data_IF_245030100552
#
_entry.id   IF_245030100552
#
_cell.length_a   1.000
_cell.length_b   1.000
_cell.length_c   1.000
_cell.angle_alpha   90.00
_cell.angle_beta   90.00
_cell.angle_gamma   90.00
#
_symmetry.space_group_name_H-M   'P 1'
#
loop_
_entity.id
_entity.type
_entity.pdbx_description
1 polymer ?
#
# COMPACT_ATOMS: atom_id res chain seq x y z
N UNK A 1 -5.63 -2.54 -12.69
CA UNK A 1 -5.72 -3.05 -14.06
C UNK A 1 -4.32 -3.15 -14.42
N UNK A 2 -3.30 -2.83 -14.52
CA UNK A 2 -1.67 -2.96 -14.72
C UNK A 2 -1.12 -3.94 -14.16
N UNK A 3 -1.23 -4.01 -12.83
CA UNK A 3 -0.51 -5.58 -12.10
C UNK A 3 -0.82 -6.55 -12.40
N UNK A 4 -2.03 -6.54 -12.74
CA UNK A 4 -2.69 -8.05 -13.24
C UNK A 4 -2.50 -8.30 -14.52
N UNK A 5 -2.32 -7.79 -15.55
CA UNK A 5 -1.89 -7.67 -16.42
C UNK A 5 -0.88 -8.66 -16.91
N UNK A 6 0.19 -8.46 -16.27
CA UNK A 6 1.66 -9.04 -15.62
C UNK A 6 1.57 -9.82 -14.61
N UNK A 7 0.22 -10.59 -14.67
CA UNK A 7 -0.04 -11.86 -13.81
C UNK A 7 0.28 -11.50 -11.97
N UNK A 8 0.41 -9.93 -11.51
CA UNK A 8 0.77 -10.05 -9.86
C UNK A 8 -1.02 -8.93 -9.80
N UNK A 9 -0.29 -8.59 -8.53
CA UNK A 9 -1.05 -7.37 -7.65
C UNK A 9 -0.52 -6.51 -7.93
N UNK A 10 -1.47 -5.59 -6.91
CA UNK A 10 -0.66 -4.23 -6.29
C UNK A 10 -0.52 -4.49 -4.80
N UNK A 11 0.80 -4.50 -4.06
CA UNK A 11 1.81 -4.74 -3.15
C UNK A 11 0.75 -5.39 -2.18
N UNK A 12 0.73 -6.45 -1.48
CA UNK A 12 0.61 -6.96 0.07
C UNK A 12 1.45 -6.97 0.99
N UNK A 13 1.71 -6.15 1.96
CA UNK A 13 2.30 -6.19 3.12
C UNK A 13 2.44 -6.71 3.88
N UNK A 14 2.94 -7.62 4.33
CA UNK A 14 2.74 -8.93 5.29
C UNK A 14 3.28 -8.75 6.54
N UNK A 15 4.15 -7.96 6.71
CA UNK A 15 4.97 -7.47 7.59
C UNK A 15 6.00 -7.04 7.54
N UNK A 16 6.90 -6.12 8.74
CA UNK A 16 8.04 -5.47 9.24
C UNK A 16 9.23 -5.43 7.96
N UNK A 17 9.43 -6.65 7.85
CA UNK A 17 10.54 -6.74 6.56
C UNK A 17 10.22 -6.68 5.16
N UNK A 18 9.15 -7.15 5.00
CA UNK A 18 8.95 -6.85 3.32
C UNK A 18 8.57 -4.98 3.69
N UNK A 19 7.66 -4.60 4.76
CA UNK A 19 7.77 -3.28 4.65
C UNK A 19 9.04 -2.77 4.57
N UNK A 20 9.88 -2.82 5.22
CA UNK A 20 11.37 -2.32 5.19
C UNK A 20 11.74 -2.35 3.51
N UNK A 21 12.01 -3.56 3.17
CA UNK A 21 12.86 -3.64 2.30
C UNK A 21 11.74 -3.13 0.63
N UNK A 22 10.68 -2.89 0.70
CA UNK A 22 9.85 -2.62 0.05
C UNK A 22 10.08 -0.10 0.05
N UNK A 23 9.88 0.24 0.95
CA UNK A 23 10.81 1.22 1.44
C UNK A 23 11.74 1.86 0.76
N UNK A 24 12.97 0.94 1.11
CA UNK A 24 14.23 1.22 1.22
C UNK A 24 14.78 0.85 -0.40
N UNK A 25 14.05 -0.09 -0.82
CA UNK A 25 14.77 -0.86 -2.18
C UNK A 25 14.14 -0.50 -3.21
N UNK A 26 12.41 0.26 -3.26
CA UNK A 26 11.69 0.61 -4.12
C UNK A 26 11.44 1.69 -4.10
N UNK A 27 10.98 2.11 -3.32
CA UNK A 27 10.08 3.42 -2.74
C UNK A 27 11.16 4.15 -2.59
N UNK A 28 12.52 4.29 -2.17
CA UNK A 28 13.39 4.94 -2.19
C UNK A 28 14.19 5.82 -3.31
N UNK A 29 13.16 6.72 -4.22
CA UNK A 29 13.45 7.14 -5.38
C UNK A 29 12.69 8.87 -5.52
N UNK A 30 12.13 9.60 -5.11
CA UNK A 30 11.88 10.57 -5.00
C UNK A 30 10.49 10.56 -5.40
N UNK A 31 9.63 9.15 -5.35
CA UNK A 31 8.16 9.29 -5.94
C UNK A 31 7.62 8.30 -4.70
N UNK A 32 5.72 8.58 -4.20
CA UNK A 32 4.83 7.99 -3.52
C UNK A 32 4.45 6.84 -4.59
N UNK A 33 4.04 5.66 -3.36
CA UNK A 33 3.56 4.60 -4.25
C UNK A 33 2.53 4.40 -3.52
N UNK A 34 0.97 3.92 -4.47
CA UNK A 34 -0.59 3.32 -3.69
C UNK A 34 0.66 1.54 -3.28
N UNK A 35 0.22 1.41 -2.18
CA UNK A 35 0.06 0.00 -1.88
C UNK A 35 -1.18 -0.63 -1.60
N UNK A 36 -1.60 -2.33 -1.73
CA UNK A 36 -2.31 -2.25 -2.20
C UNK A 36 -3.54 -2.76 -1.05
N UNK A 37 -3.55 -1.94 -0.29
CA UNK A 37 -4.87 -1.47 0.98
C UNK A 37 -5.71 -0.59 0.68
N UNK A 38 -6.90 -0.90 0.49
CA UNK A 38 -7.41 -0.31 0.95
C UNK A 38 -8.89 -0.34 1.98
N UNK A 39 -9.90 1.15 2.44
CA UNK A 39 -10.41 0.99 3.18
C UNK A 39 -11.72 0.75 2.59
N UNK A 40 -13.05 -0.16 2.89
CA UNK A 40 -14.48 -0.70 2.21
C UNK A 40 -15.19 -0.24 3.12
N UNK A 41 -15.23 0.33 4.43
CA UNK A 41 -16.19 0.75 5.53
C UNK A 41 -14.84 0.98 6.84
N UNK A 42 -14.98 2.46 6.73
CA UNK A 42 -14.02 3.62 7.83
C UNK A 42 -13.59 2.65 9.09
N UNK A 43 -12.14 2.51 8.88
CA UNK A 43 -11.42 1.71 9.97
C UNK A 43 -11.38 0.29 9.82
N UNK A 44 -11.78 -0.43 8.29
CA UNK A 44 -11.50 -1.72 8.40
C UNK A 44 -10.77 -1.72 7.06
N UNK A 45 -9.31 -1.49 7.03
CA UNK A 45 -8.52 -1.76 6.14
C UNK A 45 -8.53 -3.18 5.51
N UNK A 46 -8.56 -3.71 4.19
CA UNK A 46 -8.29 -4.87 3.61
C UNK A 46 -7.51 -4.86 2.51
N UNK A 47 -6.98 -5.89 2.49
CA UNK A 47 -5.74 -6.21 1.08
C UNK A 47 -6.71 -6.13 -0.46
N UNK A 48 -6.55 -5.24 -1.51
CA UNK A 48 -7.06 -5.51 -3.13
C UNK A 48 -7.37 -6.91 -3.49
N UNK A 49 -6.22 -7.27 -3.36
CA UNK A 49 -5.67 -9.09 -3.47
C UNK A 49 -6.76 -9.86 -3.53
N UNK A 50 -6.78 -10.31 -2.18
CA UNK A 50 -7.33 -11.72 -1.53
C UNK A 50 -8.47 -10.95 -0.11
N UNK A 51 -8.58 -9.63 -0.26
CA UNK A 51 -9.80 -9.15 0.86
C UNK A 51 -9.35 -9.33 1.86
N UNK A 52 -8.31 -10.13 2.47
CA UNK A 52 -7.59 -10.18 3.80
C UNK A 52 -7.59 -9.06 4.42
N UNK A 53 -8.23 -9.01 5.93
CA UNK A 53 -7.54 -7.61 6.92
C UNK A 53 -6.34 -7.52 7.09
N UNK A 54 -5.99 -6.40 6.63
CA UNK A 54 -4.82 -5.31 7.12
C UNK A 54 -4.54 -6.04 8.54
N UNK A 55 -3.76 -7.40 9.02
CA UNK A 55 -3.30 -7.30 10.60
C UNK A 55 -2.14 -6.58 10.68
N UNK A 56 -1.10 -6.55 9.73
CA UNK A 56 0.01 -5.52 9.48
C UNK A 56 -0.21 -4.33 9.26
N UNK A 57 -0.52 -3.57 10.11
CA UNK A 57 -0.27 -1.78 9.62
C UNK A 57 1.29 -0.82 10.20
N UNK A 58 1.21 -0.13 9.22
CA UNK A 58 2.43 0.64 9.97
C UNK A 58 1.84 2.19 9.43
N UNK A 59 0.85 3.11 9.98
CA UNK A 59 -0.16 4.10 9.81
C UNK A 59 1.20 5.14 10.24
N UNK A 60 1.29 6.38 9.62
CA UNK A 60 1.64 7.33 10.39
C UNK A 60 0.99 8.30 11.26
N UNK A 61 1.53 9.11 12.32
CA UNK A 61 0.85 9.28 13.40
C UNK A 61 -0.02 10.11 12.72
N UNK A 62 -1.68 10.04 13.26
CA UNK A 62 -2.84 11.07 12.57
C UNK A 62 -3.51 10.07 11.58
N UNK A 63 -3.03 9.09 10.98
CA UNK A 63 -3.41 8.19 9.82
C UNK A 63 -4.23 7.17 10.15
N UNK A 64 -4.76 6.26 9.25
CA UNK A 64 -5.61 4.96 9.32
C UNK A 64 -6.65 4.72 10.38
N UNK A 65 -6.77 5.81 11.55
CA UNK A 65 -7.82 4.69 12.23
C UNK A 65 -9.47 6.49 12.42
N UNK A 66 -8.70 7.21 11.95
CA UNK A 66 -9.72 8.18 12.06
C UNK A 66 -10.61 8.85 10.84
N UNK A 67 -10.22 8.43 9.34
CA UNK A 67 -10.41 8.51 8.32
C UNK A 67 -10.26 9.90 7.97
N UNK A 68 -9.66 10.73 7.01
CA UNK A 68 -9.50 11.86 6.06
C UNK A 68 -10.60 11.93 4.99
N UNK A 69 -11.25 10.63 5.03
CA UNK A 69 -11.98 10.15 4.40
C UNK A 69 -11.59 9.62 2.84
N UNK A 70 -10.38 9.49 3.24
CA UNK A 70 -9.73 8.76 1.89
C UNK A 70 -9.19 7.31 2.33
N UNK A 71 -9.45 6.72 1.11
CA UNK A 71 -9.42 5.20 1.26
C UNK A 71 -8.57 4.42 0.47
N UNK A 72 -7.64 5.12 -0.14
CA UNK A 72 -6.42 4.58 -0.46
C UNK A 72 -5.58 4.63 0.50
N UNK A 73 -4.08 3.87 0.33
CA UNK A 73 -3.09 4.06 0.72
C UNK A 73 -1.68 4.16 0.08
N UNK A 74 -1.12 5.18 0.89
CA UNK A 74 0.66 5.12 0.41
C UNK A 74 1.52 5.05 0.80
N UNK A 75 2.68 4.26 0.03
CA UNK A 75 4.06 5.14 0.49
C UNK A 75 4.52 6.31 0.43
N UNK A 76 5.18 6.96 1.18
CA UNK A 76 6.00 8.05 0.64
C UNK A 76 7.54 7.81 0.38
N UNK A 77 8.23 8.45 -0.15
CA UNK A 77 9.78 8.65 -0.71
C UNK A 77 10.26 7.86 0.41
N UNK A 78 11.04 6.76 0.46
CA UNK A 78 11.88 6.12 1.26
C UNK A 78 10.91 5.81 3.10
N UNK A 79 9.92 5.97 3.19
CA UNK A 79 9.44 5.77 4.44
C UNK A 79 8.85 4.95 4.19
N UNK A 80 8.85 4.28 5.63
CA UNK A 80 8.21 2.67 5.99
C UNK A 80 6.45 2.97 6.62
N UNK A 81 6.30 4.40 6.84
CA UNK A 81 4.77 4.64 7.35
C UNK A 81 3.95 4.93 6.41
N UNK A 82 2.57 4.49 6.18
CA UNK A 82 1.67 4.82 5.47
C UNK A 82 0.41 5.90 5.82
N UNK A 83 -0.03 5.91 4.80
CA UNK A 83 -0.36 7.81 4.06
C UNK A 83 -1.95 6.99 4.32
N UNK A 84 -2.90 7.35 4.32
CA UNK A 84 -4.48 7.08 3.87
C UNK A 84 -4.54 8.16 2.53
N UNK A 85 -5.01 8.35 1.49
CA UNK A 85 -4.70 9.66 0.74
C UNK A 85 -5.91 9.68 -0.45
N UNK A 86 -6.32 10.79 -1.12
CA UNK A 86 -7.50 10.65 -2.06
C UNK A 86 -7.12 9.60 -3.80
N UNK A 87 -7.91 8.80 -3.76
CA UNK A 87 -7.63 7.61 -4.60
C UNK A 87 -7.51 8.18 -5.71
N UNK A 88 -7.76 9.14 -6.35
CA UNK A 88 -8.01 10.12 -7.52
C UNK A 88 -6.41 11.02 -7.69
N UNK A 89 -5.74 10.82 -6.48
CA UNK A 89 -4.07 11.47 -7.08
C UNK A 89 -3.76 10.47 -7.52
N UNK A 90 -2.78 10.82 -8.77
CA UNK A 90 -2.18 10.42 -9.68
C UNK A 90 -0.85 10.16 -9.32
N UNK A 91 -0.08 9.11 -8.62
CA UNK A 91 1.14 8.97 -8.15
C UNK A 91 1.56 7.05 -8.93
N UNK A 92 2.33 6.54 -8.05
CA UNK A 92 3.08 5.39 -8.92
C UNK A 92 2.38 4.06 -7.92
N UNK A 93 2.25 2.92 -8.42
CA UNK A 93 2.00 2.00 -7.85
C UNK A 93 3.34 0.45 -7.84
N UNK A 94 3.33 -0.49 -6.97
CA UNK A 94 4.14 -1.60 -6.73
C UNK A 94 3.37 -2.20 -6.95
N UNK A 95 3.99 -3.06 -8.33
CA UNK A 95 3.23 -4.84 -8.29
C UNK A 95 3.99 -5.49 -7.66
N UNK A 96 3.62 -6.36 -7.07
CA UNK A 96 3.71 -7.70 -6.49
C UNK A 96 3.37 -8.95 -7.02
N UNK A 97 4.14 -10.48 -7.66
CA UNK A 97 4.15 -11.39 -8.24
C UNK A 97 4.68 -12.51 -7.15
N UNK A 98 4.17 -13.54 -7.33
CA UNK A 98 3.83 -14.91 -6.17
C UNK A 98 4.96 -15.76 -7.31
N UNK A 99 5.42 -15.26 -8.06
CA UNK A 99 6.48 -15.78 -8.99
C UNK A 99 7.59 -14.95 -9.32
N UNK A 100 8.82 -15.43 -8.80
CA UNK A 100 10.29 -15.64 -8.94
C UNK A 100 10.38 -15.94 -10.33
N UNK A 101 10.91 -15.62 -11.56
CA UNK A 101 11.49 -15.28 -12.93
C UNK A 101 12.96 -15.27 -12.96
#
# INVERSE_FOLDING_TARGET
RKCREIGGYIVKIDGEKENSNIATNRANNGHNYWIGVIDLKEGIWRWTYDQSKAVFTKWYPGYGAKGTGSNCVQLHNGRTDWYDYDCHHKTQYICESNFCF
#
